data_IF_471462108537
#
_entry.id   IF_471462108537
#
_cell.length_a   1.000
_cell.length_b   1.000
_cell.length_c   1.000
_cell.angle_alpha   90.00
_cell.angle_beta   90.00
_cell.angle_gamma   90.00
#
_symmetry.space_group_name_H-M   'P 1'
#
loop_
_entity.id
_entity.type
_entity.pdbx_description
1 polymer ?
#
# COMPACT_ATOMS: atom_id res chain seq x y z
N UNK A 1 2.79 0.24 -3.52
CA UNK A 1 2.80 0.45 -2.22
C UNK A 1 4.67 -0.08 -1.78
N UNK A 2 5.22 -1.38 -2.32
CA UNK A 2 6.34 -1.75 -1.67
C UNK A 2 7.93 -0.65 -2.53
N UNK A 3 7.50 -0.28 -3.60
CA UNK A 3 8.23 1.12 -3.69
C UNK A 3 8.55 2.73 -3.31
N UNK A 4 6.71 2.94 -3.01
CA UNK A 4 6.87 3.56 -2.04
C UNK A 4 7.38 3.52 -0.34
N UNK A 5 7.30 2.32 0.26
CA UNK A 5 7.86 1.79 0.99
C UNK A 5 9.60 2.41 1.12
N UNK A 6 10.14 1.96 0.33
CA UNK A 6 11.87 2.19 -0.20
C UNK A 6 11.75 3.68 0.20
N UNK A 7 11.13 4.15 -1.34
CA UNK A 7 11.18 6.05 -0.77
C UNK A 7 11.33 6.53 -0.07
N UNK A 8 10.14 6.13 1.11
CA UNK A 8 10.17 6.28 2.65
C UNK A 8 11.58 6.25 3.69
N UNK A 9 11.98 4.94 3.19
CA UNK A 9 12.97 4.71 3.44
C UNK A 9 14.08 5.31 3.58
N UNK A 10 14.65 5.87 2.13
CA UNK A 10 15.56 6.21 1.28
C UNK A 10 15.32 7.98 1.91
N UNK A 11 14.11 8.66 2.55
CA UNK A 11 13.59 9.93 2.96
C UNK A 11 14.25 9.88 4.79
N UNK A 12 13.90 8.99 5.26
CA UNK A 12 14.14 8.59 6.40
C UNK A 12 15.67 8.46 7.01
N UNK A 13 16.26 8.01 6.06
CA UNK A 13 17.68 7.08 6.48
C UNK A 13 18.67 8.32 6.08
N UNK A 14 19.61 8.38 6.70
CA UNK A 14 20.40 9.42 6.38
C UNK A 14 21.46 9.06 5.35
N UNK A 15 21.73 10.24 4.65
CA UNK A 15 23.06 9.87 3.62
C UNK A 15 24.17 8.96 4.00
N UNK A 16 24.29 7.92 3.01
CA UNK A 16 25.37 6.57 3.30
C UNK A 16 24.98 5.50 4.07
N UNK A 17 23.72 5.91 4.86
CA UNK A 17 23.06 4.92 5.66
C UNK A 17 22.40 3.55 4.59
N UNK A 18 22.84 2.18 5.21
CA UNK A 18 22.23 1.27 4.75
C UNK A 18 20.85 0.80 4.84
N UNK A 19 20.56 0.81 3.82
CA UNK A 19 18.78 0.25 4.03
C UNK A 19 18.60 -1.47 3.22
N UNK A 20 18.10 -2.15 3.88
CA UNK A 20 17.55 -3.33 3.66
C UNK A 20 16.64 -3.98 3.44
N UNK A 21 16.41 -4.66 2.14
CA UNK A 21 14.98 -4.70 1.61
C UNK A 21 15.00 -6.32 1.97
N UNK A 22 14.03 -7.06 2.56
CA UNK A 22 13.79 -8.54 2.17
C UNK A 22 12.13 -8.83 1.83
N UNK A 23 12.35 -10.16 1.33
CA UNK A 23 10.73 -10.65 1.07
C UNK A 23 11.29 -12.20 0.71
N UNK A 24 9.79 -12.79 0.40
CA UNK A 24 9.54 -14.17 -0.53
C UNK A 24 9.76 -13.92 -1.65
N UNK A 25 10.71 -15.47 -2.60
CA UNK A 25 9.97 -15.40 -3.99
C UNK A 25 9.07 -15.45 -4.60
N UNK A 26 8.22 -15.70 -3.69
CA UNK A 26 6.68 -16.13 -4.11
C UNK A 26 5.96 -14.79 -4.25
N UNK A 27 6.50 -13.80 -3.16
CA UNK A 27 6.21 -12.58 -3.14
C UNK A 27 6.55 -11.41 -4.03
N UNK A 28 7.52 -12.19 -4.88
CA UNK A 28 7.78 -10.80 -6.58
C UNK A 28 9.14 -10.14 -5.61
N UNK A 29 9.63 -10.40 -4.52
CA UNK A 29 11.02 -9.91 -4.27
C UNK A 29 11.84 -9.49 -5.34
N UNK A 30 12.18 -11.07 -6.29
CA UNK A 30 12.97 -11.14 -7.18
C UNK A 30 12.66 -9.81 -8.29
N UNK A 31 11.36 -9.70 -9.05
CA UNK A 31 11.21 -8.51 -9.93
C UNK A 31 11.41 -7.09 -8.69
N UNK A 32 11.01 -7.46 -7.29
CA UNK A 32 10.79 -5.62 -6.96
C UNK A 32 12.82 -5.56 -7.06
N UNK A 33 13.59 -6.35 -6.88
CA UNK A 33 15.16 -6.11 -6.71
C UNK A 33 15.47 -5.77 -7.71
N UNK A 34 15.24 -6.05 -8.72
CA UNK A 34 15.79 -5.68 -10.18
C UNK A 34 15.18 -4.44 -10.75
N UNK A 35 13.76 -4.26 -10.20
CA UNK A 35 13.08 -2.82 -10.42
C UNK A 35 13.31 -1.70 -9.60
N UNK A 36 14.40 -2.03 -8.13
CA UNK A 36 14.98 -0.86 -7.46
C UNK A 36 16.56 -0.35 -8.26
N UNK A 37 17.01 -1.64 -8.57
CA UNK A 37 18.42 -1.42 -9.33
C UNK A 37 18.28 -0.38 -10.63
N UNK A 38 17.21 -0.40 -10.88
CA UNK A 38 17.04 0.72 -11.97
C UNK A 38 17.02 2.36 -11.77
N UNK A 39 16.95 2.52 -10.32
CA UNK A 39 16.78 3.79 -10.06
C UNK A 39 18.05 3.87 -8.41
N UNK A 40 18.06 2.89 -8.45
CA UNK A 40 19.44 2.64 -7.21
C UNK A 40 20.38 2.10 -7.40
N UNK A 41 21.72 1.86 -7.42
CA UNK A 41 22.80 0.66 -7.29
C UNK A 41 22.56 0.09 -6.11
N UNK A 42 22.15 -1.58 -6.46
CA UNK A 42 22.35 -2.19 -5.41
C UNK A 42 23.87 -2.41 -4.61
N UNK A 43 23.98 -2.12 -3.43
CA UNK A 43 24.89 -3.07 -2.96
C UNK A 43 25.49 -4.50 -3.00
N UNK A 44 24.52 -5.12 -2.90
CA UNK A 44 24.29 -6.93 -2.77
C UNK A 44 23.19 -7.05 -2.44
N UNK A 45 23.15 -8.33 -2.86
CA UNK A 45 21.87 -9.29 -2.47
C UNK A 45 22.62 -11.17 -2.09
N UNK A 46 21.28 -11.32 -1.11
CA UNK A 46 21.73 -12.52 -0.92
C UNK A 46 20.40 -13.55 -0.59
N UNK A 47 20.39 -14.69 -1.83
CA UNK A 47 19.09 -15.57 -1.75
C UNK A 47 19.44 -16.52 -0.90
N UNK A 48 18.00 -16.75 0.72
CA UNK A 48 18.44 -18.13 1.08
C UNK A 48 17.11 -18.44 1.51
N UNK A 49 16.88 -19.89 0.81
CA UNK A 49 15.81 -20.32 0.92
C UNK A 49 14.79 -20.06 -0.26
N UNK A 50 13.25 -19.94 0.21
CA UNK A 50 12.22 -19.04 -0.55
C UNK A 50 12.70 -17.49 -0.29
N UNK A 51 13.73 -16.77 0.25
CA UNK A 51 13.90 -15.74 0.09
C UNK A 51 14.83 -14.82 0.09
N UNK A 52 14.79 -13.55 -0.60
CA UNK A 52 15.79 -12.46 -0.96
C UNK A 52 15.65 -11.69 -0.08
N UNK A 53 17.56 -11.22 0.46
CA UNK A 53 17.41 -10.05 0.80
C UNK A 53 18.33 -9.49 -0.09
N UNK A 54 18.16 -7.91 -0.63
CA UNK A 54 19.27 -7.42 -1.40
C UNK A 54 19.27 -5.60 -0.45
N UNK A 55 20.56 -5.10 -0.30
CA UNK A 55 20.46 -3.69 0.20
C UNK A 55 20.90 -2.87 -0.54
N UNK A 56 21.09 -2.02 -0.26
CA UNK A 56 21.50 -0.19 -1.14
C UNK A 56 22.12 0.49 0.09
N UNK A 57 22.77 1.69 -0.23
CA UNK A 57 22.93 2.92 0.27
C UNK A 57 22.08 3.99 0.22
N UNK A 58 21.34 4.98 0.96
CA UNK A 58 20.89 5.73 0.73
C UNK A 58 21.99 6.90 0.48
N UNK A 59 21.44 7.41 -1.42
CA UNK A 59 21.86 8.41 -1.80
C UNK A 59 22.43 9.92 -1.28
N UNK A 60 23.26 10.39 -2.03
CA UNK A 60 23.17 12.10 -1.23
C UNK A 60 21.88 12.53 -1.38
N UNK A 61 21.82 12.76 -2.77
CA UNK A 61 20.05 13.29 -3.03
C UNK A 61 19.13 12.29 -2.58
N UNK A 62 17.82 12.96 -3.08
CA UNK A 62 16.65 12.17 -3.12
C UNK A 62 16.23 11.83 -4.42
N UNK A 63 16.83 11.56 -5.27
CA UNK A 63 16.20 11.73 -7.14
C UNK A 63 15.50 9.76 -7.17
N UNK A 64 15.98 9.07 -6.33
CA UNK A 64 15.54 7.82 -6.34
C UNK A 64 13.94 7.78 -5.79
N UNK A 65 14.05 8.61 -4.49
CA UNK A 65 13.10 8.30 -3.56
C UNK A 65 11.92 9.40 -4.36
N UNK A 66 11.76 10.10 -5.15
CA UNK A 66 11.17 10.91 -5.73
C UNK A 66 10.25 10.58 -7.05
N UNK A 67 11.36 9.65 -8.31
CA UNK A 67 11.35 8.52 -8.62
C UNK A 67 10.69 7.74 -8.52
N UNK A 68 10.62 6.76 -7.08
CA UNK A 68 10.00 4.96 -7.08
C UNK A 68 8.30 5.86 -6.55
N UNK A 69 8.05 6.89 -6.66
CA UNK A 69 7.06 7.53 -5.89
C UNK A 69 6.43 8.41 -7.06
N UNK A 70 6.79 8.29 -8.21
CA UNK A 70 6.25 9.22 -9.60
C UNK A 70 5.97 7.59 -9.84
N UNK A 71 6.36 6.59 -10.03
CA UNK A 71 6.27 5.26 -10.74
C UNK A 71 4.86 4.71 -9.98
N UNK A 72 4.21 5.33 -9.06
CA UNK A 72 3.28 4.43 -8.08
C UNK A 72 2.39 6.01 -8.01
N UNK A 73 2.10 6.96 -8.46
CA UNK A 73 0.68 7.74 -8.67
C UNK A 73 -0.47 7.33 -7.74
N UNK A 74 -0.43 8.19 -7.14
CA UNK A 74 -2.15 7.98 -5.93
C UNK A 74 -3.24 8.13 -7.53
N UNK A 75 -3.93 7.38 -7.21
CA UNK A 75 -5.77 7.25 -8.27
C UNK A 75 -6.34 7.56 -7.35
N UNK A 76 -7.61 8.11 -7.71
CA UNK A 76 -8.69 8.67 -7.04
C UNK A 76 -9.76 7.84 -8.19
N UNK A 77 -10.19 6.83 -7.47
CA UNK A 77 -11.30 6.04 -7.97
C UNK A 77 -12.61 6.93 -7.94
N UNK A 78 -13.17 6.68 -8.62
CA UNK A 78 -14.59 7.10 -8.56
C UNK A 78 -14.56 8.54 -8.06
N UNK A 79 -13.81 10.06 -8.35
CA UNK A 79 -13.67 10.94 -7.42
C UNK A 79 -13.69 10.85 -6.24
N UNK A 80 -13.74 10.06 -5.44
CA UNK A 80 -13.93 9.73 -4.43
C UNK A 80 -12.51 9.58 -3.35
N UNK A 81 -12.33 8.38 -3.96
CA UNK A 81 -11.35 7.68 -2.87
C UNK A 81 -9.82 7.52 -3.40
N UNK A 82 -9.16 7.59 -2.63
CA UNK A 82 -7.76 8.08 -3.11
C UNK A 82 -7.01 6.58 -2.38
N UNK A 83 -6.53 5.74 -3.52
CA UNK A 83 -5.77 4.45 -3.32
C UNK A 83 -4.89 4.80 -4.21
N UNK A 84 -3.88 3.17 -3.94
CA UNK A 84 -2.48 3.68 -4.77
C UNK A 84 -2.24 2.01 -5.03
N UNK A 85 -1.79 1.52 -6.12
CA UNK A 85 -1.24 0.18 -6.42
C UNK A 85 -0.39 -0.65 -5.42
N UNK A 86 -0.83 -1.95 -4.99
CA UNK A 86 -0.66 -2.98 -3.86
C UNK A 86 -2.02 -2.84 -3.02
N UNK A 87 -3.03 -1.94 -2.93
CA UNK A 87 -3.88 -1.85 -2.23
C UNK A 87 -4.97 -3.20 -2.58
N UNK A 88 -5.92 -3.29 -2.47
CA UNK A 88 -6.76 -4.35 -3.02
C UNK A 88 -7.85 -3.29 -3.66
N UNK A 89 -8.07 -3.95 -5.15
CA UNK A 89 -8.79 -3.39 -5.65
C UNK A 89 -8.45 -2.02 -6.11
N UNK A 90 -7.33 -1.71 -6.29
CA UNK A 90 -6.78 -0.27 -6.45
C UNK A 90 -6.96 0.57 -7.32
N UNK A 91 -7.44 0.37 -8.68
CA UNK A 91 -8.18 0.80 -9.44
C UNK A 91 -9.62 0.95 -9.73
N UNK A 92 -10.31 0.02 -9.04
CA UNK A 92 -11.78 0.09 -9.15
C UNK A 92 -12.57 -0.11 -7.80
N UNK A 93 -13.49 0.01 -7.30
CA UNK A 93 -14.53 -0.62 -6.60
C UNK A 93 -14.52 -2.05 -6.73
N UNK A 94 -14.67 -2.70 -5.86
CA UNK A 94 -14.77 -4.15 -5.90
C UNK A 94 -15.74 -4.45 -6.25
N UNK A 95 -16.31 -5.53 -7.06
CA UNK A 95 -17.58 -5.56 -7.29
C UNK A 95 -18.58 -6.89 -5.96
N UNK A 96 -17.48 -7.76 -5.05
CA UNK A 96 -17.89 -8.16 -4.42
C UNK A 96 -18.12 -7.06 -2.72
N UNK A 97 -17.61 -6.38 -2.91
CA UNK A 97 -17.31 -4.63 -1.85
C UNK A 97 -18.95 -3.94 -2.37
N UNK A 98 -18.82 -3.68 -3.78
CA UNK A 98 -20.11 -2.83 -4.41
C UNK A 98 -21.54 -3.97 -3.46
N UNK A 99 -21.38 -5.03 -4.18
CA UNK A 99 -22.92 -6.26 -4.04
C UNK A 99 -22.99 -6.23 -2.20
N UNK A 100 -21.97 -6.03 -1.31
CA UNK A 100 -22.09 -6.23 -0.17
C UNK A 100 -22.99 -5.48 0.48
N UNK A 101 -22.67 -4.01 -0.43
CA UNK A 101 -22.89 -2.47 0.12
C UNK A 101 -24.74 -2.37 0.07
N UNK A 102 -24.93 -3.07 -1.25
CA UNK A 102 -26.25 -2.91 -1.74
C UNK A 102 -26.93 -3.75 -1.51
N UNK A 103 -26.80 -4.98 -0.14
CA UNK A 103 -27.41 -5.51 0.53
C UNK A 103 -27.29 -5.09 1.90
N UNK A 104 -26.33 -4.46 2.68
CA UNK A 104 -26.71 -4.31 3.85
C UNK A 104 -27.74 -3.18 4.25
N UNK A 105 -28.18 -3.39 5.19
CA UNK A 105 -29.04 -2.53 5.57
C UNK A 105 -28.44 -1.12 6.12
N UNK A 106 -29.62 -0.47 5.38
CA UNK A 106 -29.53 1.31 5.68
C UNK A 106 -29.89 2.11 6.82
N UNK A 107 -29.36 1.61 7.73
CA UNK A 107 -30.53 1.87 9.41
C UNK A 107 -29.31 1.37 10.49
N UNK A 108 -28.30 0.84 9.77
CA UNK A 108 -27.19 0.12 11.03
C UNK A 108 -27.03 1.57 11.85
N UNK A 109 -26.98 0.87 13.11
CA UNK A 109 -26.66 1.86 14.63
C UNK A 109 -25.70 0.97 15.62
N UNK A 110 -25.11 2.25 16.40
CA UNK A 110 -24.44 2.06 17.70
C UNK A 110 -22.93 1.84 16.86
N UNK A 111 -21.82 1.39 17.53
CA UNK A 111 -20.61 0.59 17.30
C UNK A 111 -21.10 -0.18 16.36
N UNK A 112 -19.76 -0.34 15.49
CA UNK A 112 -19.57 -1.51 14.14
C UNK A 112 -17.93 -1.40 13.75
N UNK A 113 -18.13 -2.08 12.74
CA UNK A 113 -16.75 -2.34 12.29
C UNK A 113 -16.38 -3.10 11.34
N UNK A 114 -14.95 -2.32 10.57
CA UNK A 114 -15.05 -2.95 9.05
C UNK A 114 -13.34 -3.62 9.07
N UNK A 115 -14.15 -5.09 8.50
CA UNK A 115 -12.78 -6.02 8.70
C UNK A 115 -12.17 -6.35 7.69
N UNK A 116 -10.92 -5.57 7.13
CA UNK A 116 -9.99 -5.70 5.93
C UNK A 116 -11.04 -4.42 5.54
N UNK A 117 -10.96 -3.30 6.02
CA UNK A 117 -11.34 -1.82 5.45
C UNK A 117 -11.07 -1.51 4.23
N UNK A 118 -9.36 -2.30 3.68
CA UNK A 118 -8.43 -1.73 2.66
C UNK A 118 -8.54 0.04 2.82
N UNK A 119 -8.44 0.53 1.62
CA UNK A 119 -9.25 2.21 1.43
C UNK A 119 -10.25 2.21 1.62
N UNK A 120 -11.34 1.59 2.63
CA UNK A 120 -12.67 2.32 3.06
C UNK A 120 -13.41 2.34 2.21
N UNK A 121 -13.78 1.70 1.28
CA UNK A 121 -14.73 1.54 0.26
C UNK A 121 -16.54 1.72 1.62
N UNK A 122 -16.37 0.12 1.76
CA UNK A 122 -17.59 -0.39 2.37
C UNK A 122 -17.63 0.79 3.68
N UNK A 123 -16.98 1.18 4.79
CA UNK A 123 -16.70 1.86 5.60
C UNK A 123 -17.59 3.44 5.27
N UNK A 124 -16.92 3.80 4.42
CA UNK A 124 -17.47 5.53 3.38
C UNK A 124 -19.21 5.08 3.34
N UNK A 125 -19.26 3.98 2.38
CA UNK A 125 -21.14 3.91 1.69
C UNK A 125 -21.73 3.71 3.47
N UNK A 126 -21.21 2.75 4.34
CA UNK A 126 -21.67 2.62 5.48
C UNK A 126 -22.47 3.96 5.98
N UNK A 127 -21.43 4.99 6.50
CA UNK A 127 -21.73 6.09 6.94
C UNK A 127 -22.36 7.29 6.62
N UNK A 128 -22.22 7.09 5.07
CA UNK A 128 -22.56 7.54 4.37
C UNK A 128 -24.60 7.30 4.15
N UNK A 129 -24.89 6.35 4.42
CA UNK A 129 -26.21 5.39 4.24
C UNK A 129 -27.06 5.03 5.80
N UNK A 130 -26.02 5.45 6.64
CA UNK A 130 -26.27 4.76 7.98
C UNK A 130 -26.08 6.12 9.20
N UNK A 131 -27.52 6.94 9.46
CA UNK A 131 -26.67 8.05 10.05
C UNK A 131 -26.84 7.56 11.49
N UNK A 132 -27.68 6.31 12.40
CA UNK A 132 -26.99 6.28 13.66
C UNK A 132 -26.27 5.15 13.93
N UNK A 133 -25.43 5.52 12.89
CA UNK A 133 -23.87 4.58 13.18
C UNK A 133 -23.16 5.99 14.45
N UNK A 134 -22.74 5.54 15.85
CA UNK A 134 -22.28 6.26 16.65
C UNK A 134 -20.78 6.12 16.73
N UNK A 135 -19.94 5.32 15.88
CA UNK A 135 -18.91 4.60 15.92
C UNK A 135 -18.27 3.26 14.70
N UNK A 136 -17.33 4.07 13.92
CA UNK A 136 -16.92 3.21 13.51
C UNK A 136 -15.44 2.84 13.22
N UNK A 137 -15.26 1.29 13.60
CA UNK A 137 -13.82 0.65 13.57
C UNK A 137 -12.93 0.22 12.11
N UNK A 138 -12.29 1.10 11.96
CA UNK A 138 -11.47 0.23 10.40
C UNK A 138 -10.50 -0.56 10.86
N UNK A 139 -10.45 -1.91 10.63
CA UNK A 139 -9.02 -2.74 10.87
C UNK A 139 -8.83 -3.17 9.36
N UNK A 140 -7.36 -2.93 9.44
CA UNK A 140 -6.42 -3.43 8.32
C UNK A 140 -5.41 -4.51 8.72
N UNK A 141 -4.97 -5.50 7.96
CA UNK A 141 -3.71 -6.26 8.37
C UNK A 141 -2.65 -5.64 7.83
#
# INVERSE_FOLDING_TARGET
>A
LNEVRIAQALECVAPGGLVVIAGGKDDGIASLRKRVDEFVPLEGHLPKYHGIAFWLRRPADLAAAEELRAANPALLVEGRFHTAPGMFSFDRIDTGSKLLVENLPNDLRGSIADLCAGWGYVAAEIAARSPGVQALDLYEA
#
